data_IF_155775440269
#
_entry.id   IF_155775440269
#
_cell.length_a   1.000
_cell.length_b   1.000
_cell.length_c   1.000
_cell.angle_alpha   90.00
_cell.angle_beta   90.00
_cell.angle_gamma   90.00
#
_symmetry.space_group_name_H-M   'P 1'
#
loop_
_entity.id
_entity.type
_entity.pdbx_description
1 polymer ?
#
# COMPACT_ATOMS: atom_id res chain seq x y z
N UNK A 1 24.69 -8.61 13.00
CA UNK A 1 24.79 -8.82 11.54
C UNK A 1 23.27 -9.57 11.20
N UNK A 2 22.47 -8.99 10.49
CA UNK A 2 21.03 -9.86 9.75
C UNK A 2 20.67 -9.12 8.41
N UNK A 3 22.29 -8.90 7.75
CA UNK A 3 22.18 -8.66 6.52
C UNK A 3 22.08 -9.97 5.45
N UNK A 4 21.13 -10.71 5.63
CA UNK A 4 21.12 -12.25 4.92
C UNK A 4 19.92 -11.68 3.89
N UNK A 5 20.32 -11.46 2.40
CA UNK A 5 19.29 -11.24 1.63
C UNK A 5 17.71 -11.82 1.31
N UNK A 6 18.06 -13.17 2.17
CA UNK A 6 17.07 -13.79 2.05
C UNK A 6 15.84 -13.25 3.20
N UNK A 7 16.37 -12.64 4.17
CA UNK A 7 15.59 -12.08 5.28
C UNK A 7 14.79 -10.59 4.29
N UNK A 8 15.59 -9.99 3.90
CA UNK A 8 15.04 -9.11 3.20
C UNK A 8 14.11 -9.62 2.05
N UNK A 9 14.37 -10.72 1.68
CA UNK A 9 13.20 -10.77 0.32
C UNK A 9 11.88 -11.59 1.10
N UNK A 10 11.98 -12.14 2.50
CA UNK A 10 11.02 -12.76 3.09
C UNK A 10 10.07 -11.70 3.92
N UNK A 11 11.16 -10.90 4.50
CA UNK A 11 10.26 -9.34 4.94
C UNK A 11 9.24 -8.67 3.50
N UNK A 12 9.76 -8.76 2.65
CA UNK A 12 9.19 -8.07 1.49
C UNK A 12 7.85 -8.40 0.99
N UNK A 13 7.74 -10.11 1.04
CA UNK A 13 6.88 -11.01 0.67
C UNK A 13 6.00 -10.83 1.33
N UNK A 14 6.05 -10.83 3.00
CA UNK A 14 5.46 -11.17 4.08
C UNK A 14 4.88 -9.94 4.14
N UNK A 15 5.33 -8.31 3.91
CA UNK A 15 4.42 -7.05 4.01
C UNK A 15 3.49 -7.02 2.96
N UNK A 16 3.99 -7.63 1.74
CA UNK A 16 3.65 -7.56 0.51
C UNK A 16 2.03 -8.22 0.51
N UNK A 17 1.92 -9.49 1.07
CA UNK A 17 1.01 -10.64 1.62
C UNK A 17 0.19 -9.97 2.55
N UNK A 18 0.76 -9.44 3.47
CA UNK A 18 -0.61 -9.46 4.67
C UNK A 18 -1.29 -7.73 3.83
N UNK A 19 -0.15 -6.88 3.37
CA UNK A 19 -1.37 -5.40 2.32
C UNK A 19 -2.27 -6.23 1.82
N UNK A 20 -1.91 -7.22 0.91
CA UNK A 20 -2.77 -7.83 -0.37
C UNK A 20 -4.13 -8.39 0.58
N UNK A 21 -3.82 -9.27 1.32
CA UNK A 21 -4.96 -9.60 2.16
C UNK A 21 -5.71 -8.81 3.08
N UNK A 22 -5.21 -8.08 3.75
CA UNK A 22 -6.24 -7.40 4.44
C UNK A 22 -6.76 -5.88 3.71
N UNK A 23 -6.22 -5.36 2.31
CA UNK A 23 -6.98 -4.83 0.89
C UNK A 23 -8.16 -5.50 0.64
N UNK A 24 -7.74 -7.25 0.63
CA UNK A 24 -9.13 -8.18 -0.08
C UNK A 24 -9.79 -8.32 0.72
N UNK A 25 -9.62 -8.64 1.74
CA UNK A 25 -10.61 -8.69 3.03
C UNK A 25 -11.49 -7.47 3.67
N UNK A 26 -10.76 -6.23 3.63
CA UNK A 26 -12.00 -5.18 3.69
C UNK A 26 -13.12 -4.89 2.58
N UNK A 27 -12.70 -5.55 1.87
CA UNK A 27 -13.42 -5.48 0.32
C UNK A 27 -14.92 -6.29 0.22
N UNK A 28 -14.74 -7.97 0.91
CA UNK A 28 -16.18 -7.80 1.36
C UNK A 28 -17.12 -8.49 2.22
N UNK A 29 -16.48 -7.43 3.25
CA UNK A 29 -17.42 -7.67 4.49
C UNK A 29 -18.07 -6.17 4.69
N UNK A 30 -17.16 -5.09 4.99
CA UNK A 30 -17.57 -3.63 5.05
C UNK A 30 -18.30 -3.37 3.72
N UNK A 31 -17.59 -3.67 2.74
CA UNK A 31 -18.22 -2.84 1.76
C UNK A 31 -19.40 -3.37 1.23
N UNK A 32 -20.17 -4.60 1.44
CA UNK A 32 -21.04 -5.43 1.34
C UNK A 32 -22.08 -5.18 2.43
N UNK A 33 -22.05 -5.29 3.72
CA UNK A 33 -22.85 -4.79 4.29
C UNK A 33 -23.29 -3.35 4.59
N UNK A 34 -21.73 -2.46 4.15
CA UNK A 34 -22.52 -0.90 4.09
C UNK A 34 -23.25 -0.70 3.09
N UNK A 35 -22.81 -1.33 1.89
CA UNK A 35 -23.47 -1.20 0.56
C UNK A 35 -25.05 -1.56 0.34
N UNK A 36 -25.13 -3.33 0.99
CA UNK A 36 -26.76 -3.79 1.09
C UNK A 36 -27.54 -2.92 1.92
N UNK A 37 -27.26 -2.49 2.88
CA UNK A 37 -27.70 -1.15 4.07
C UNK A 37 -28.38 0.16 3.43
N UNK A 38 -26.96 0.55 2.30
CA UNK A 38 -27.55 2.12 1.30
C UNK A 38 -28.11 1.20 0.03
N UNK A 39 -27.92 0.55 -0.57
CA UNK A 39 -28.49 -0.34 -1.39
C UNK A 39 -30.72 0.04 -1.52
N UNK A 40 -31.17 -0.22 -0.02
CA UNK A 40 -32.45 0.15 0.49
C UNK A 40 -32.53 1.78 -0.23
N UNK A 41 -31.76 2.57 -0.26
CA UNK A 41 -32.48 3.93 -0.95
C UNK A 41 -31.68 4.45 -1.81
N UNK A 42 -30.51 3.84 -2.59
CA UNK A 42 -29.71 5.25 -3.26
C UNK A 42 -29.89 4.53 -4.63
N UNK A 43 -29.83 5.52 -5.56
CA UNK A 43 -30.05 5.06 -7.16
C UNK A 43 -28.90 4.18 -7.84
N UNK A 44 -29.43 3.33 -8.57
CA UNK A 44 -28.25 2.26 -9.01
C UNK A 44 -26.56 2.67 -9.73
N UNK A 45 -26.70 3.60 -10.19
CA UNK A 45 -26.13 4.41 -10.75
C UNK A 45 -24.50 4.57 -10.04
N UNK A 46 -25.34 5.77 -8.82
CA UNK A 46 -23.71 6.26 -7.94
C UNK A 46 -23.19 4.98 -7.45
N UNK A 47 -23.65 4.19 -6.83
CA UNK A 47 -23.26 2.72 -6.45
C UNK A 47 -22.46 1.94 -7.25
N UNK A 48 -22.70 1.70 -8.60
CA UNK A 48 -21.37 1.65 -9.28
C UNK A 48 -20.50 2.08 -9.49
N UNK A 49 -20.51 3.01 -9.80
CA UNK A 49 -18.79 4.77 -9.70
C UNK A 49 -18.37 4.03 -8.46
N UNK A 50 -18.59 4.44 -7.38
CA UNK A 50 -18.22 4.70 -6.35
C UNK A 50 -17.44 3.07 -5.97
N UNK A 51 -18.11 2.46 -6.04
CA UNK A 51 -17.34 0.75 -6.16
C UNK A 51 -16.57 0.23 -7.28
N UNK A 52 -16.66 1.08 -8.38
CA UNK A 52 -15.72 0.71 -9.83
C UNK A 52 -14.28 1.82 -9.54
N UNK A 53 -14.38 2.59 -8.80
CA UNK A 53 -13.03 3.75 -8.51
C UNK A 53 -12.81 2.96 -7.12
N UNK A 54 -13.08 2.21 -6.25
CA UNK A 54 -12.64 1.56 -4.79
C UNK A 54 -12.29 0.11 -5.89
N UNK A 55 -12.28 -0.54 -6.40
CA UNK A 55 -12.15 -1.39 -6.49
C UNK A 55 -10.66 -1.45 -7.99
N UNK A 56 -10.80 -0.15 -8.72
CA UNK A 56 -9.44 0.11 -9.58
C UNK A 56 -8.34 1.11 -8.38
N UNK A 57 -8.97 1.24 -7.87
CA UNK A 57 -7.57 1.72 -6.46
C UNK A 57 -6.93 0.38 -6.06
N UNK A 58 -8.16 -0.42 -5.52
CA UNK A 58 -7.16 -1.77 -4.85
C UNK A 58 -6.21 -2.19 -6.02
N UNK A 59 -6.96 -2.24 -7.33
CA UNK A 59 -5.87 -3.07 -8.26
C UNK A 59 -4.97 -2.45 -8.28
N UNK A 60 -4.78 -1.01 -8.41
CA UNK A 60 -3.71 -0.52 -8.67
C UNK A 60 -2.67 -0.49 -7.67
N UNK A 61 -3.52 -0.42 -6.64
CA UNK A 61 -2.59 -0.28 -5.21
C UNK A 61 -1.41 -1.65 -4.99
N UNK A 62 -2.60 -2.67 -5.45
CA UNK A 62 -1.70 -3.95 -5.37
C UNK A 62 -0.88 -4.46 -6.41
N UNK A 63 -1.41 -3.76 -7.82
CA UNK A 63 -0.03 -3.83 -8.38
C UNK A 63 1.42 -3.50 -8.50
N UNK A 64 1.10 -2.59 -7.65
CA UNK A 64 2.32 -1.28 -7.20
C UNK A 64 3.01 -2.04 -6.35
N UNK A 65 2.37 -3.00 -4.91
CA UNK A 65 2.84 -4.06 -3.63
C UNK A 65 3.69 -4.85 -4.23
N UNK A 66 3.13 -5.56 -5.40
CA UNK A 66 3.83 -6.99 -6.78
C UNK A 66 5.02 -6.57 -6.89
N UNK A 67 5.04 -5.33 -7.52
CA UNK A 67 5.75 -4.97 -8.91
C UNK A 67 6.97 -4.45 -7.69
N UNK A 68 6.86 -3.49 -6.96
CA UNK A 68 7.69 -3.16 -6.05
C UNK A 68 8.85 -4.20 -4.85
N UNK A 69 7.55 -5.77 -4.77
CA UNK A 69 7.97 -6.82 -4.37
C UNK A 69 8.79 -7.49 -5.32
N UNK A 70 8.98 -7.73 -6.45
CA UNK A 70 9.75 -7.93 -7.82
C UNK A 70 10.94 -7.35 -7.88
N UNK A 71 10.76 -6.01 -7.62
CA UNK A 71 11.99 -5.27 -7.75
C UNK A 71 13.03 -5.67 -6.37
N UNK A 72 12.63 -5.64 -5.47
CA UNK A 72 13.17 -6.02 -4.27
C UNK A 72 13.95 -7.41 -4.44
N UNK A 73 13.42 -8.43 -4.81
CA UNK A 73 13.90 -9.98 -4.93
C UNK A 73 14.50 -9.76 -6.26
N UNK A 74 14.16 -9.37 -6.99
CA UNK A 74 15.09 -8.95 -8.31
C UNK A 74 16.77 -8.57 -7.92
N UNK A 75 16.90 -7.19 -6.68
CA UNK A 75 18.14 -6.93 -6.28
C UNK A 75 18.12 -8.01 -5.28
N UNK A 76 17.58 -8.43 -4.79
CA UNK A 76 18.70 -9.49 -3.97
C UNK A 76 19.39 -10.84 -4.41
N UNK A 77 18.40 -11.30 -5.68
CA UNK A 77 18.76 -12.23 -6.04
C UNK A 77 19.83 -11.58 -6.99
N UNK A 78 19.98 -10.92 -7.43
CA UNK A 78 21.29 -10.39 -8.63
C UNK A 78 22.51 -10.04 -7.47
N UNK A 79 22.23 -9.61 -6.22
CA UNK A 79 23.74 -9.75 -5.28
C UNK A 79 23.50 -11.32 -4.86
N UNK A 80 22.89 -12.25 -4.66
CA UNK A 80 23.17 -13.80 -3.98
C UNK A 80 23.67 -14.41 -5.82
N UNK A 81 23.24 -13.66 -7.01
CA UNK A 81 23.73 -15.08 -8.19
C UNK A 81 24.03 -13.72 -8.88
N UNK A 82 25.41 -12.70 -9.23
CA UNK A 82 25.66 -12.00 -10.27
C UNK A 82 26.50 -12.62 -11.46
N UNK A 83 26.37 -13.82 -11.23
CA UNK A 83 26.62 -14.53 -12.61
C UNK A 83 25.81 -14.84 -13.44
N UNK A 84 24.32 -14.86 -12.94
CA UNK A 84 23.47 -15.52 -14.03
C UNK A 84 22.77 -14.91 -14.78
N UNK A 85 22.94 -14.81 -15.97
CA UNK A 85 22.75 -14.32 -17.23
C UNK A 85 21.16 -14.10 -17.02
N UNK A 86 20.75 -14.88 -16.67
CA UNK A 86 19.25 -14.45 -16.52
C UNK A 86 18.42 -13.51 -15.07
N UNK A 87 19.12 -13.98 -14.24
CA UNK A 87 19.03 -12.70 -13.16
C UNK A 87 19.66 -11.42 -13.68
N UNK A 88 20.46 -11.11 -14.40
CA UNK A 88 21.11 -10.02 -15.09
C UNK A 88 20.09 -9.31 -15.91
N UNK A 89 19.64 -9.61 -16.78
CA UNK A 89 18.10 -9.82 -17.42
C UNK A 89 17.34 -8.99 -16.54
N UNK A 90 16.84 -9.80 -15.83
CA UNK A 90 15.70 -8.87 -14.73
C UNK A 90 16.32 -7.79 -14.20
N UNK A 91 17.30 -8.27 -13.76
CA UNK A 91 17.45 -6.85 -13.23
C UNK A 91 17.58 -5.70 -14.23
N UNK A 92 18.04 -5.68 -15.34
CA UNK A 92 18.35 -4.49 -16.62
C UNK A 92 16.54 -4.32 -16.81
N UNK A 93 15.71 -5.14 -16.46
CA UNK A 93 14.02 -4.74 -16.88
C UNK A 93 13.64 -3.54 -15.48
N UNK A 94 14.05 -3.97 -14.40
CA UNK A 94 13.97 -3.42 -13.16
C UNK A 94 14.76 -1.84 -13.22
N UNK A 95 16.18 -2.08 -13.47
CA UNK A 95 16.98 -1.13 -13.31
C UNK A 95 18.18 -0.97 -14.74
N UNK A 96 17.53 0.42 -15.66
CA UNK A 96 18.21 0.80 -16.37
C UNK A 96 19.43 0.58 -16.46
N UNK A 97 20.55 1.18 -15.62
CA UNK A 97 21.58 1.17 -15.55
C UNK A 97 22.09 0.92 -14.23
N UNK A 98 23.13 0.25 -14.01
CA UNK A 98 23.80 -0.32 -12.74
C UNK A 98 24.50 0.73 -12.44
N UNK A 99 24.01 1.45 -11.46
CA UNK A 99 24.99 2.15 -10.63
C UNK A 99 26.03 1.41 -10.08
N UNK A 100 27.05 1.62 -9.67
CA UNK A 100 27.93 1.74 -8.34
C UNK A 100 27.54 2.07 -7.55
N UNK A 101 26.89 1.48 -6.12
CA UNK A 101 25.87 2.43 -5.64
C UNK A 101 26.51 3.09 -4.04
N UNK A 102 27.03 4.21 -4.17
CA UNK A 102 28.33 4.84 -3.10
C UNK A 102 27.63 4.34 -2.01
N UNK A 103 28.63 3.87 -1.57
CA UNK A 103 28.48 4.06 0.33
C UNK A 103 28.31 4.92 0.12
N UNK A 104 27.80 5.07 2.09
CA UNK A 104 27.61 6.45 2.71
C UNK A 104 29.09 6.88 3.17
N UNK A 105 29.79 6.17 3.22
CA UNK A 105 31.22 6.64 3.13
C UNK A 105 32.12 6.96 1.97
N UNK A 106 31.87 6.62 0.91
CA UNK A 106 32.41 7.12 -0.35
C UNK A 106 31.81 8.37 -1.34
N UNK A 107 31.42 9.05 -0.07
CA UNK A 107 31.80 10.60 -0.79
C UNK A 107 32.81 11.21 -0.89
N UNK A 108 33.31 10.60 -0.18
CA UNK A 108 35.47 11.15 -0.23
C UNK A 108 36.21 9.59 -0.62
N UNK A 109 36.04 8.45 -0.89
CA UNK A 109 36.35 7.33 -1.06
C UNK A 109 36.47 7.05 -2.52
N UNK A 110 38.12 7.30 -3.05
CA UNK A 110 37.41 7.69 -4.45
C UNK A 110 37.46 6.08 -5.55
N UNK A 111 37.27 5.50 -4.72
CA UNK A 111 37.08 4.09 -4.70
C UNK A 111 35.45 3.09 -5.27
N UNK A 112 35.29 2.96 -6.21
CA UNK A 112 33.65 2.95 -6.41
C UNK A 112 33.63 1.13 -6.48
N UNK A 113 33.52 1.01 -5.10
CA UNK A 113 33.34 -0.88 -5.08
C UNK A 113 31.86 -0.89 -5.58
N UNK A 114 31.64 -1.72 -6.41
CA UNK A 114 30.10 -1.74 -7.59
C UNK A 114 29.33 -2.35 -6.28
N UNK A 115 27.92 -1.98 -6.11
CA UNK A 115 26.74 -2.56 -5.37
C UNK A 115 26.70 -3.89 -3.94
N UNK A 116 27.34 -2.91 -3.45
CA UNK A 116 27.31 -3.57 -1.82
C UNK A 116 25.59 -3.32 -1.61
N UNK A 117 24.83 -4.11 -1.58
CA UNK A 117 23.26 -3.81 -1.10
C UNK A 117 23.64 -3.68 0.36
N UNK A 118 23.14 -2.20 0.53
CA UNK A 118 23.58 -1.72 1.88
C UNK A 118 22.67 -2.80 3.27
N UNK A 119 22.96 -2.92 4.25
CA UNK A 119 22.66 -3.95 5.05
C UNK A 119 21.20 -3.53 5.69
N UNK A 120 20.12 -4.17 5.88
CA UNK A 120 18.80 -3.98 6.33
C UNK A 120 19.01 -2.73 7.37
N UNK A 121 18.67 -1.60 6.68
CA UNK A 121 18.06 -0.52 6.94
C UNK A 121 17.34 -0.53 8.15
N UNK A 122 17.28 0.57 9.63
CA UNK A 122 16.44 0.79 10.28
C UNK A 122 15.33 1.15 10.16
N UNK A 123 15.44 2.08 9.15
CA UNK A 123 14.40 2.78 8.34
C UNK A 123 13.48 1.78 7.59
N UNK A 124 13.68 0.87 7.01
CA UNK A 124 13.09 -0.77 6.43
C UNK A 124 12.22 -1.17 7.27
N UNK A 125 12.98 -1.79 8.27
CA UNK A 125 12.60 -2.50 9.45
C UNK A 125 11.31 -1.56 10.19
N UNK A 126 11.67 -0.82 10.29
CA UNK A 126 10.23 0.05 11.03
C UNK A 126 9.39 0.59 10.01
N UNK A 127 9.63 0.44 8.44
CA UNK A 127 8.55 0.64 7.45
C UNK A 127 7.61 -0.80 7.52
N UNK A 128 8.49 -1.99 7.88
CA UNK A 128 7.41 -3.66 8.01
C UNK A 128 6.80 -3.79 9.02
N UNK A 129 7.45 -2.70 9.85
CA UNK A 129 6.75 -2.87 11.78
C UNK A 129 5.74 -2.38 11.40
N UNK A 130 5.73 -1.14 10.64
CA UNK A 130 4.40 -0.61 10.67
C UNK A 130 3.26 -1.09 9.67
N UNK A 131 3.69 -1.57 8.63
CA UNK A 131 2.37 -2.33 7.81
C UNK A 131 2.20 -3.43 8.64
N UNK A 132 3.12 -4.01 9.38
CA UNK A 132 2.63 -5.26 9.84
C UNK A 132 1.87 -5.03 10.94
N UNK A 133 1.87 -3.89 12.29
CA UNK A 133 1.33 -3.72 13.30
C UNK A 133 -0.20 -2.36 12.59
N UNK A 134 -0.19 -2.20 11.43
CA UNK A 134 -1.35 -1.58 11.05
C UNK A 134 -2.00 -2.98 10.08
N UNK A 135 -1.54 -3.89 9.45
CA UNK A 135 -2.53 -5.04 9.10
C UNK A 135 -3.24 -6.07 10.19
N UNK A 136 -2.58 -6.23 11.31
CA UNK A 136 -2.67 -6.68 12.71
C UNK A 136 -3.79 -5.81 13.19
N UNK A 137 -3.61 -4.47 13.79
CA UNK A 137 -4.65 -3.79 14.00
C UNK A 137 -6.20 -3.83 13.19
N UNK A 138 -5.99 -3.83 11.76
CA UNK A 138 -7.54 -4.31 10.78
C UNK A 138 -8.47 -5.20 10.95
N UNK A 139 -6.81 -6.70 10.76
CA UNK A 139 -7.50 -7.66 11.34
C UNK A 139 -7.94 -7.88 12.41
N UNK A 140 -7.49 -7.26 13.57
CA UNK A 140 -8.30 -7.69 14.95
C UNK A 140 -9.44 -6.30 15.21
N UNK A 141 -9.57 -5.23 14.42
CA UNK A 141 -10.84 -5.12 14.39
C UNK A 141 -11.95 -5.42 13.58
N UNK A 142 -11.56 -6.22 12.57
CA UNK A 142 -12.91 -6.87 12.04
C UNK A 142 -13.02 -8.45 12.81
N UNK A 143 -11.73 -8.71 13.67
CA UNK A 143 -12.58 -9.94 15.14
C UNK A 143 -13.76 -9.66 16.00
N UNK A 144 -13.71 -7.95 16.28
CA UNK A 144 -14.28 -7.93 17.12
C UNK A 144 -15.22 -6.66 17.02
N UNK A 145 -16.24 -6.87 16.12
CA UNK A 145 -17.09 -5.53 15.66
C UNK A 145 -18.31 -5.39 16.95
N UNK A 146 -18.19 -3.91 16.52
CA UNK A 146 -19.02 -2.97 17.94
C UNK A 146 -20.06 -3.41 18.01
N UNK A 147 -20.46 -4.17 19.37
CA UNK A 147 -21.88 -4.22 19.34
C UNK A 147 -22.45 -3.41 19.37
N UNK A 148 -23.48 -3.21 18.55
CA UNK A 148 -24.45 -2.10 19.10
C UNK A 148 -25.82 -3.12 20.09
N UNK A 149 -25.49 -2.59 21.09
CA UNK A 149 -26.71 -3.07 22.22
C UNK A 149 -27.99 -2.75 22.06
N UNK A 150 -29.19 -3.09 21.03
CA UNK A 150 -30.06 -2.72 20.61
C UNK A 150 -30.91 -2.82 21.74
N UNK A 151 -30.63 -1.92 22.94
CA UNK A 151 -31.38 -1.84 23.70
C UNK A 151 -32.20 0.00 23.96
N UNK A 152 -33.61 -0.25 23.79
CA UNK A 152 -34.19 0.82 23.42
C UNK A 152 -34.10 2.37 24.58
N UNK A 153 -33.52 1.77 25.80
CA UNK A 153 -33.04 2.56 26.61
C UNK A 153 -31.57 3.16 26.83
N UNK A 154 -31.13 2.46 26.36
CA UNK A 154 -29.47 2.94 26.54
C UNK A 154 -28.57 2.70 25.22
N UNK A 155 -28.47 3.93 24.25
CA UNK A 155 -27.98 3.66 23.32
C UNK A 155 -26.40 4.05 23.54
N UNK A 156 -25.81 3.25 23.85
CA UNK A 156 -24.34 3.11 24.37
C UNK A 156 -23.69 2.05 23.95
N UNK A 157 -22.78 2.41 22.89
CA UNK A 157 -21.86 1.39 21.81
C UNK A 157 -20.79 1.00 22.69
N UNK A 158 -21.22 -0.50 23.05
CA UNK A 158 -20.07 -0.81 24.31
C UNK A 158 -19.26 -1.36 23.40
N UNK A 159 -17.96 -0.74 23.69
CA UNK A 159 -16.59 -0.54 22.74
C UNK A 159 -15.89 -1.57 23.43
N UNK A 160 -15.58 -3.14 22.80
CA UNK A 160 -14.54 -3.76 22.90
C UNK A 160 -13.64 -3.93 22.24
N UNK A 161 -12.45 -4.77 22.39
CA UNK A 161 -11.21 -4.57 21.61
C UNK A 161 -10.79 -3.50 20.93
N UNK A 162 -10.41 -3.27 19.79
CA UNK A 162 -9.40 -1.67 19.14
C UNK A 162 -10.33 -0.84 19.52
N UNK A 163 -11.70 -0.90 19.48
CA UNK A 163 -12.38 -0.09 19.34
C UNK A 163 -12.62 0.52 21.02
N UNK A 164 -11.96 0.15 22.02
CA UNK A 164 -12.28 0.53 23.56
C UNK A 164 -10.98 1.74 23.26
N UNK A 165 -10.08 1.75 22.60
CA UNK A 165 -9.00 2.66 22.53
C UNK A 165 -8.87 3.99 21.23
N UNK A 166 -9.32 3.23 20.36
CA UNK A 166 -9.63 4.05 19.08
C UNK A 166 -10.87 4.37 18.11
N UNK A 167 -11.30 5.27 18.13
CA UNK A 167 -12.60 5.43 17.38
C UNK A 167 -12.92 4.83 16.38
N UNK A 168 -11.79 4.95 15.89
CA UNK A 168 -11.42 4.36 13.85
C UNK A 168 -10.59 3.36 13.78
N UNK A 169 -10.29 2.71 14.29
CA UNK A 169 -8.75 1.57 14.40
C UNK A 169 -8.59 1.08 13.21
N UNK A 170 -9.21 0.53 12.15
CA UNK A 170 -9.50 0.36 10.80
C UNK A 170 -8.71 1.62 9.88
N UNK A 171 -9.08 2.93 10.33
CA UNK A 171 -8.10 3.62 9.96
C UNK A 171 -7.19 4.02 10.16
N UNK A 172 -6.76 4.36 11.84
CA UNK A 172 -5.53 3.95 11.69
C UNK A 172 -4.74 2.96 11.57
N UNK A 173 -5.04 1.66 11.24
CA UNK A 173 -4.40 0.71 10.82
C UNK A 173 -4.05 0.77 9.11
N UNK A 174 -5.05 1.56 8.59
CA UNK A 174 -4.47 2.16 6.50
C UNK A 174 -3.50 3.11 7.35
N UNK A 175 -3.48 3.86 8.06
CA UNK A 175 -2.42 5.46 8.03
C UNK A 175 -0.92 4.48 8.36
N UNK A 176 -0.93 3.85 9.03
CA UNK A 176 -0.23 2.43 9.73
C UNK A 176 0.06 1.63 8.27
N UNK A 177 -0.33 1.28 7.97
CA UNK A 177 -0.02 0.68 6.45
C UNK A 177 0.57 1.55 5.59
N UNK A 178 0.05 2.60 5.21
CA UNK A 178 0.32 3.40 4.30
C UNK A 178 1.96 4.42 4.70
N UNK A 179 2.31 4.67 6.05
CA UNK A 179 3.22 5.05 6.33
C UNK A 179 4.58 4.14 6.49
N UNK A 180 4.49 2.63 6.88
CA UNK A 180 4.66 2.12 6.73
C UNK A 180 5.34 1.24 5.16
N UNK A 181 4.20 0.96 4.33
CA UNK A 181 4.56 1.38 2.95
C UNK A 181 6.03 2.47 2.07
N UNK A 182 5.84 3.61 2.86
CA UNK A 182 6.36 4.55 2.39
C UNK A 182 7.86 4.47 2.77
N UNK A 183 7.94 3.96 4.11
CA UNK A 183 9.43 3.87 4.19
C UNK A 183 9.86 2.46 3.92
N UNK A 184 8.95 1.34 3.69
CA UNK A 184 9.85 0.33 2.85
C UNK A 184 10.06 0.26 1.19
N UNK A 185 9.19 1.57 0.76
CA UNK A 185 9.98 1.62 -0.78
C UNK A 185 11.09 2.67 -0.83
N UNK A 186 11.30 3.65 0.42
CA UNK A 186 11.68 4.70 0.28
C UNK A 186 13.13 4.95 1.19
N UNK A 187 13.52 3.80 1.49
CA UNK A 187 14.49 3.11 2.71
C UNK A 187 15.49 3.54 1.73
N UNK A 188 16.60 3.49 2.68
CA UNK A 188 18.16 3.76 1.71
C UNK A 188 18.26 1.96 1.59
N UNK A 189 18.55 1.51 0.30
CA UNK A 189 18.96 0.52 -0.12
C UNK A 189 17.98 -0.09 -0.81
N UNK A 190 16.79 -0.01 -0.71
CA UNK A 190 15.69 -0.48 -1.37
C UNK A 190 15.39 0.00 -2.94
N UNK A 191 14.69 -0.77 -3.59
CA UNK A 191 14.61 -1.03 -4.86
C UNK A 191 14.03 0.71 -5.28
N UNK A 192 13.03 0.77 -4.35
CA UNK A 192 12.05 2.04 -5.00
C UNK A 192 13.28 3.30 -4.65
N UNK A 193 13.73 3.53 -3.91
CA UNK A 193 15.15 4.37 -3.13
C UNK A 193 16.35 4.57 -4.14
N UNK A 194 16.38 3.26 -5.18
CA UNK A 194 17.04 3.55 -5.56
C UNK A 194 16.76 4.28 -7.46
N UNK A 195 15.71 3.35 -7.72
CA UNK A 195 14.70 3.97 -8.83
C UNK A 195 14.76 5.73 -8.54
N UNK A 196 14.13 5.79 -7.65
CA UNK A 196 13.34 7.76 -7.76
C UNK A 196 14.95 8.43 -7.19
N UNK A 197 15.36 8.03 -6.34
CA UNK A 197 17.23 9.08 -5.41
C UNK A 197 18.36 8.89 -6.43
N UNK A 198 18.34 7.18 -6.67
CA UNK A 198 19.47 7.38 -7.81
C UNK A 198 19.58 7.51 -8.92
N UNK A 199 18.36 8.84 -10.02
CA UNK A 199 18.34 8.22 -10.80
C UNK A 199 17.89 6.76 -11.79
N UNK A 200 17.60 5.99 -11.41
CA UNK A 200 17.70 4.99 -11.91
C UNK A 200 16.43 4.45 -12.24
N UNK A 201 16.14 5.07 -13.54
CA UNK A 201 15.21 4.79 -14.32
C UNK A 201 15.23 3.87 -15.23
N UNK A 202 14.64 2.79 -15.42
CA UNK A 202 14.11 1.81 -16.06
C UNK A 202 12.46 2.16 -17.18
N UNK A 203 12.85 2.21 -18.12
CA UNK A 203 11.30 2.01 -18.41
C UNK A 203 10.55 2.13 -17.66
N UNK A 204 10.49 0.47 -17.09
CA UNK A 204 9.12 -0.20 -16.31
C UNK A 204 9.36 0.50 -15.07
N UNK A 205 10.20 1.23 -14.40
CA UNK A 205 10.57 1.90 -13.06
C UNK A 205 9.95 3.46 -13.45
N UNK A 206 9.70 4.15 -14.71
CA UNK A 206 9.34 5.39 -14.91
C UNK A 206 7.82 5.19 -15.36
N UNK A 207 7.63 4.28 -15.96
CA UNK A 207 5.98 3.91 -15.79
C UNK A 207 5.53 3.54 -14.91
N UNK A 208 5.76 2.83 -14.29
CA UNK A 208 5.32 2.44 -12.62
C UNK A 208 5.18 3.56 -11.71
N UNK A 209 6.20 4.69 -11.94
CA UNK A 209 6.34 5.61 -11.22
C UNK A 209 5.47 6.82 -11.90
N UNK A 210 5.32 6.97 -12.87
CA UNK A 210 4.53 8.33 -13.59
C UNK A 210 3.06 7.84 -13.94
N UNK A 211 2.95 6.51 -13.50
CA UNK A 211 1.43 6.10 -13.30
C UNK A 211 1.16 5.83 -11.65
N UNK A 212 2.16 5.97 -11.38
CA UNK A 212 2.15 6.29 -9.51
C UNK A 212 1.49 7.95 -9.05
N UNK A 213 2.42 8.56 -9.73
CA UNK A 213 2.77 9.86 -9.39
C UNK A 213 1.55 10.89 -10.06
N UNK A 214 0.84 10.46 -10.85
CA UNK A 214 -0.52 10.44 -11.42
C UNK A 214 -1.37 10.35 -11.12
N UNK A 215 -1.55 9.22 -10.56
CA UNK A 215 -2.47 8.18 -9.70
C UNK A 215 -2.79 8.92 -7.78
N UNK A 216 -2.55 8.73 -7.52
CA UNK A 216 -2.65 9.60 -6.28
C UNK A 216 -2.97 11.11 -6.37
N UNK A 217 -2.50 12.14 -6.94
CA UNK A 217 -3.19 13.30 -7.23
C UNK A 217 -4.53 12.94 -7.73
N UNK A 218 -4.62 12.35 -9.11
CA UNK A 218 -6.26 12.42 -9.46
C UNK A 218 -7.18 11.72 -8.61
N UNK A 219 -6.72 10.67 -7.38
CA UNK A 219 -7.72 10.15 -6.16
C UNK A 219 -8.42 11.29 -5.74
N UNK A 220 -8.10 12.66 -4.92
CA UNK A 220 -9.04 13.44 -4.29
C UNK A 220 -9.49 13.75 -5.20
N UNK A 221 -9.44 13.96 -6.47
CA UNK A 221 -10.01 14.71 -7.96
C UNK A 221 -11.68 13.49 -8.31
N UNK A 222 -11.35 12.32 -8.44
CA UNK A 222 -12.17 11.11 -8.65
C UNK A 222 -12.92 11.37 -7.29
N UNK A 223 -12.33 11.02 -6.11
CA UNK A 223 -13.15 11.15 -5.05
C UNK A 223 -14.45 12.05 -4.88
N UNK A 224 -13.73 13.62 -5.27
CA UNK A 224 -14.67 15.11 -5.48
C UNK A 224 -15.52 14.63 -6.41
N UNK A 225 -15.46 14.21 -7.56
CA UNK A 225 -15.83 14.22 -8.68
C UNK A 225 -17.56 12.86 -8.05
N UNK A 226 -16.97 12.08 -7.56
CA UNK A 226 -17.60 10.92 -6.82
C UNK A 226 -18.84 11.68 -6.16
N UNK A 227 -18.53 12.29 -5.16
CA UNK A 227 -19.17 13.23 -4.06
C UNK A 227 -20.30 14.40 -4.88
N UNK A 228 -19.33 14.91 -5.61
CA UNK A 228 -20.26 15.93 -6.18
C UNK A 228 -21.72 15.27 -7.18
N UNK A 229 -21.51 14.69 -7.29
CA UNK A 229 -22.29 13.41 -8.67
C UNK A 229 -23.61 13.29 -7.65
N UNK A 230 -22.66 12.62 -6.28
CA UNK A 230 -23.54 12.19 -5.25
C UNK A 230 -24.37 13.39 -4.74
N UNK A 231 -24.40 14.57 -4.72
CA UNK A 231 -24.81 15.52 -3.65
C UNK A 231 -25.92 15.79 -5.22
N UNK A 232 -25.37 15.80 -6.31
CA UNK A 232 -26.71 16.62 -7.31
C UNK A 232 -27.58 15.31 -7.75
N UNK A 233 -27.58 13.80 -7.22
CA UNK A 233 -28.20 12.97 -7.76
C UNK A 233 -29.33 12.97 -6.16
N UNK A 234 -29.12 13.40 -4.69
CA UNK A 234 -29.57 13.43 -4.17
C UNK A 234 -30.62 14.30 -4.51
N UNK A 235 -30.15 15.56 -4.71
CA UNK A 235 -31.11 17.10 -5.08
C UNK A 235 -32.58 16.35 -6.00
N UNK A 236 -32.45 15.92 -6.80
CA UNK A 236 -32.89 15.15 -7.89
C UNK A 236 -34.06 14.16 -7.51
N UNK A 237 -33.87 13.27 -6.41
CA UNK A 237 -34.72 12.47 -5.74
C UNK A 237 -35.77 13.21 -4.90
N UNK A 238 -34.88 14.29 -4.21
CA UNK A 238 -35.48 15.13 -3.62
C UNK A 238 -37.09 16.12 -4.13
N UNK A 239 -36.77 16.40 -5.10
CA UNK A 239 -37.22 17.24 -6.24
C UNK A 239 -38.51 16.28 -6.84
N UNK A 240 -38.08 14.91 -6.81
CA UNK A 240 -39.02 13.68 -7.35
C UNK A 240 -40.23 13.47 -6.05
N UNK A 241 -39.95 13.56 -4.80
CA UNK A 241 -40.72 13.34 -4.07
C UNK A 241 -41.65 14.44 -3.82
N UNK A 242 -41.43 15.28 -3.71
CA UNK A 242 -42.63 16.69 -3.40
C UNK A 242 -43.27 16.96 -4.66
#
# INVERSE_FOLDING_TARGET
MLSSPYLRIGLSLSCTAFMAITQTSLQESEVVEEMEEKERGQPPSLYRRTRTVYYLYTAASTVGYWTHCLGECTMALYELYPSSPLIKRAYRLFVSNPIPIPSPRSWWSPDPDPVRVRPLTGLFLLGCTLVLSGSALKLWSRRVPPRRTRSEDTQGILARGPYAILKAPLGWGTVLNAAGAILCYHAPGTWGAACIWGGQFSLASVSVMDFWSKWVPALPGLVRMAVREDDAAWARAEEEDD
#
